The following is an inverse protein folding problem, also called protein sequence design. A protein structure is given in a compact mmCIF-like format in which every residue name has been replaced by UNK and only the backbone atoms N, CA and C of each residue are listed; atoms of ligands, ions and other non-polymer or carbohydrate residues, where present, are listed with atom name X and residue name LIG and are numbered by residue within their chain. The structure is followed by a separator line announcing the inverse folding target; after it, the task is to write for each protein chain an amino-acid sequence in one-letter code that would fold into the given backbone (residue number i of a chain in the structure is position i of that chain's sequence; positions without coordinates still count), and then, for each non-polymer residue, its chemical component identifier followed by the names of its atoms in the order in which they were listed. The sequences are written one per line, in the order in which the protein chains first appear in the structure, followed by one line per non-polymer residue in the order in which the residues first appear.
data_IF_283546150876
#
_entry.id   IF_283546150876
#
_cell.length_a   1.000
_cell.length_b   1.000
_cell.length_c   1.000
_cell.angle_alpha   90.00
_cell.angle_beta   90.00
_cell.angle_gamma   90.00
#
_symmetry.space_group_name_H-M   'P 1'
#
loop_
_entity.id
_entity.type
_entity.pdbx_description
1 polymer ?
#
# COMPACT_ATOMS: atom_id res chain seq x y z
N UNK A 1 -34.29 20.66 -9.99
CA UNK A 1 -34.13 19.51 -10.04
C UNK A 1 -34.72 18.54 -9.91
N UNK A 2 -34.90 17.22 -10.59
CA UNK A 2 -36.07 16.07 -9.99
C UNK A 2 -35.36 15.62 -8.81
N UNK A 3 -36.27 15.50 -8.02
CA UNK A 3 -35.38 14.62 -6.53
C UNK A 3 -34.48 13.24 -6.82
N UNK A 4 -34.71 13.04 -7.93
CA UNK A 4 -34.31 11.60 -8.00
C UNK A 4 -33.04 11.68 -8.43
N UNK A 5 -32.49 12.98 -8.47
CA UNK A 5 -31.10 13.32 -9.38
C UNK A 5 -30.04 13.41 -7.98
N UNK A 6 -31.19 13.99 -6.96
CA UNK A 6 -30.42 14.57 -5.59
C UNK A 6 -28.98 13.30 -5.04
N UNK A 7 -29.53 12.37 -4.91
CA UNK A 7 -28.40 11.10 -4.63
C UNK A 7 -27.46 10.70 -5.69
N UNK A 8 -27.57 11.14 -7.12
CA UNK A 8 -26.43 11.04 -7.70
C UNK A 8 -25.62 12.00 -7.80
N UNK A 9 -26.47 13.52 -7.73
CA UNK A 9 -25.43 14.67 -7.33
C UNK A 9 -24.44 14.35 -6.12
N UNK A 10 -25.16 14.25 -4.89
CA UNK A 10 -24.29 13.46 -3.98
C UNK A 10 -23.24 12.80 -3.74
N UNK A 11 -23.79 11.34 -4.73
CA UNK A 11 -22.42 10.47 -4.40
C UNK A 11 -21.53 11.40 -5.92
N UNK A 12 -21.66 11.72 -6.76
CA UNK A 12 -20.43 12.21 -8.16
C UNK A 12 -19.95 13.45 -6.76
N UNK A 13 -20.26 14.67 -5.93
CA UNK A 13 -19.95 15.47 -5.17
C UNK A 13 -18.80 14.32 -4.19
N UNK A 14 -18.93 13.08 -3.27
CA UNK A 14 -18.75 12.52 -2.29
C UNK A 14 -17.42 12.19 -3.27
N UNK A 15 -17.83 11.85 -4.57
CA UNK A 15 -16.15 10.97 -5.06
C UNK A 15 -15.24 11.76 -5.93
N UNK A 16 -15.93 12.85 -6.47
CA UNK A 16 -14.81 14.00 -6.59
C UNK A 16 -14.20 14.57 -5.62
N UNK A 17 -15.16 14.88 -3.86
CA UNK A 17 -13.96 15.16 -2.90
C UNK A 17 -13.20 14.39 -2.58
N UNK A 18 -13.54 12.72 -2.84
CA UNK A 18 -12.59 11.89 -2.31
C UNK A 18 -10.85 11.61 -3.15
N UNK A 19 -11.26 12.33 -4.60
CA UNK A 19 -10.47 11.93 -5.63
C UNK A 19 -9.41 13.53 -5.33
N UNK A 20 -10.21 14.53 -4.59
CA UNK A 20 -8.75 15.75 -4.08
C UNK A 20 -8.34 15.96 -3.01
N UNK A 21 -9.34 15.65 -1.77
CA UNK A 21 -9.06 15.68 -0.85
C UNK A 21 -7.53 14.29 -0.32
N UNK A 22 -8.05 13.15 -0.88
CA UNK A 22 -6.90 12.19 -0.51
C UNK A 22 -5.52 12.30 -1.14
N UNK A 23 -5.40 12.65 -2.35
CA UNK A 23 -4.07 13.14 -3.04
C UNK A 23 -3.02 14.31 -2.36
N UNK A 24 -3.96 15.48 -1.86
CA UNK A 24 -3.89 16.58 -0.74
C UNK A 24 -3.68 15.78 0.66
N UNK A 25 -3.78 15.12 1.34
CA UNK A 25 -4.11 14.40 2.22
C UNK A 25 -2.62 13.53 2.49
N UNK A 26 -2.59 13.31 1.51
CA UNK A 26 -1.00 12.21 1.33
C UNK A 26 -0.04 13.01 1.03
N UNK A 27 0.09 14.03 0.60
CA UNK A 27 0.88 15.06 0.20
C UNK A 27 1.49 15.69 1.35
N UNK A 28 0.47 16.17 1.95
CA UNK A 28 0.98 16.71 3.17
C UNK A 28 1.25 15.61 4.37
N UNK A 29 0.70 14.42 4.52
CA UNK A 29 0.97 13.92 5.48
C UNK A 29 2.44 13.34 4.95
N UNK A 30 2.93 12.97 3.88
CA UNK A 30 4.41 12.50 2.92
C UNK A 30 5.03 13.49 3.66
N UNK A 31 4.78 14.87 3.59
CA UNK A 31 5.96 16.21 4.27
C UNK A 31 6.22 15.85 5.41
N UNK A 32 5.62 15.74 6.20
CA UNK A 32 5.92 15.62 7.68
C UNK A 32 6.24 14.29 7.98
N UNK A 33 6.64 13.28 6.86
CA UNK A 33 7.49 11.79 7.75
C UNK A 33 8.97 11.80 7.19
N UNK A 34 10.12 11.84 7.84
CA UNK A 34 11.04 11.78 7.29
C UNK A 34 11.56 11.01 5.67
N UNK A 35 12.27 10.97 5.29
CA UNK A 35 12.70 10.80 3.79
C UNK A 35 13.50 9.46 3.73
N UNK A 36 14.24 9.04 4.78
CA UNK A 36 14.00 7.69 5.08
C UNK A 36 13.15 6.74 5.62
N UNK A 37 11.96 7.59 6.22
CA UNK A 37 10.58 6.17 6.68
C UNK A 37 11.22 4.96 6.24
N UNK A 38 10.85 3.98 7.76
CA UNK A 38 10.53 2.88 7.21
C UNK A 38 9.17 2.30 7.28
N UNK A 39 8.32 1.08 6.01
CA UNK A 39 7.40 0.58 6.29
C UNK A 39 8.07 -0.42 6.90
N UNK A 40 7.91 -0.89 8.56
CA UNK A 40 7.81 -1.94 9.39
C UNK A 40 7.11 -3.04 8.98
N UNK A 41 5.72 -3.03 8.37
CA UNK A 41 5.13 -4.24 7.87
C UNK A 41 5.59 -4.92 6.83
N UNK A 42 6.11 -3.93 5.93
CA UNK A 42 6.41 -4.63 4.73
C UNK A 42 8.62 -4.85 4.48
N UNK A 43 9.02 -4.15 6.06
CA UNK A 43 10.33 -4.50 6.11
C UNK A 43 11.18 -3.51 4.88
N UNK A 44 10.30 -2.54 4.38
CA UNK A 44 11.20 -1.58 3.37
C UNK A 44 11.21 -0.25 3.53
N UNK A 45 12.32 0.41 2.95
CA UNK A 45 11.84 1.92 3.02
C UNK A 45 11.28 2.59 2.41
N UNK A 46 10.32 3.66 2.65
CA UNK A 46 9.67 4.28 1.74
C UNK A 46 10.30 5.14 0.60
N UNK A 47 9.27 4.93 -0.80
CA UNK A 47 9.58 5.78 -1.41
C UNK A 47 9.86 6.95 -1.65
N UNK A 48 10.53 7.86 -2.38
CA UNK A 48 11.28 9.14 -2.02
C UNK A 48 10.41 9.68 -3.09
N UNK A 49 10.46 11.41 -2.61
CA UNK A 49 9.79 12.10 -4.00
C UNK A 49 10.87 12.25 -4.98
N UNK A 50 10.43 11.89 -5.87
CA UNK A 50 11.03 12.29 -7.60
C UNK A 50 11.31 13.63 -7.57
N UNK A 51 12.83 14.00 -8.24
CA UNK A 51 13.05 15.10 -8.38
C UNK A 51 12.26 15.32 -9.77
N UNK A 52 11.76 16.82 -10.25
CA UNK A 52 11.69 16.63 -11.41
C UNK A 52 13.08 17.40 -12.73
N UNK A 53 13.18 16.90 -13.38
CA UNK A 53 14.31 17.48 -13.83
C UNK A 53 14.16 16.93 -15.33
N UNK A 54 14.97 17.81 -16.31
CA UNK A 54 14.69 17.48 -17.85
C UNK A 54 14.67 16.17 -18.38
N UNK A 55 15.99 15.24 -17.99
CA UNK A 55 16.34 13.64 -17.73
C UNK A 55 15.14 12.85 -17.82
N UNK A 56 14.18 13.17 -16.10
CA UNK A 56 13.56 12.19 -16.00
C UNK A 56 12.08 12.82 -16.73
N UNK A 57 11.96 13.63 -17.68
CA UNK A 57 10.58 14.07 -18.12
C UNK A 57 10.65 13.49 -19.87
N UNK A 58 11.92 13.55 -20.10
CA UNK A 58 12.34 13.40 -21.58
C UNK A 58 12.57 11.73 -21.55
N UNK A 59 13.21 11.26 -20.37
CA UNK A 59 12.61 9.23 -20.06
C UNK A 59 11.35 8.98 -19.98
N UNK A 60 10.42 10.22 -19.26
CA UNK A 60 8.87 9.51 -18.85
C UNK A 60 9.18 8.87 -17.28
N UNK A 61 10.22 8.86 -16.54
CA UNK A 61 10.11 8.28 -15.87
C UNK A 61 9.74 8.67 -14.11
N UNK A 62 9.77 10.37 -14.57
CA UNK A 62 8.70 11.17 -13.33
C UNK A 62 7.61 10.19 -13.14
N UNK A 63 6.65 10.40 -14.15
CA UNK A 63 5.25 9.98 -13.91
C UNK A 63 5.07 8.55 -13.23
N UNK A 64 5.76 7.74 -13.25
CA UNK A 64 6.09 5.96 -12.69
C UNK A 64 6.65 6.56 -11.04
N UNK A 65 7.83 7.01 -11.30
CA UNK A 65 8.49 7.37 -10.00
C UNK A 65 7.37 8.34 -8.74
N UNK A 66 6.80 9.03 -9.50
CA UNK A 66 5.77 9.59 -8.23
C UNK A 66 4.03 8.53 -8.17
N UNK A 67 4.07 7.77 -9.42
CA UNK A 67 2.96 6.76 -8.81
C UNK A 67 3.36 6.07 -7.89
N UNK A 68 4.90 5.57 -8.00
CA UNK A 68 5.44 4.55 -6.73
C UNK A 68 5.59 5.48 -5.63
N UNK A 69 6.07 6.71 -5.40
CA UNK A 69 5.81 7.11 -4.60
C UNK A 69 4.79 7.59 -3.50
N UNK A 70 3.47 8.15 -4.52
CA UNK A 70 2.40 8.54 -4.12
C UNK A 70 1.79 6.68 -3.41
N UNK A 71 1.31 5.82 -4.25
CA UNK A 71 1.17 4.63 -3.62
C UNK A 71 1.67 4.34 -2.23
N UNK A 72 2.96 4.66 -1.80
CA UNK A 72 3.56 3.63 -1.21
C UNK A 72 3.43 4.62 0.24
N UNK A 73 3.03 5.74 0.01
CA UNK A 73 2.91 7.14 1.55
C UNK A 73 1.51 7.12 1.26
N UNK A 74 0.41 6.54 0.84
CA UNK A 74 -1.50 7.11 0.68
C UNK A 74 -1.21 7.08 2.66
N UNK A 75 -1.85 8.47 2.87
CA UNK A 75 -2.01 8.75 4.36
C UNK A 75 -3.47 7.13 4.64
N UNK A 76 -3.38 7.16 6.07
CA UNK A 76 -4.09 6.08 6.90
C UNK A 76 -3.86 4.75 6.16
N UNK A 77 -2.96 4.47 5.28
CA UNK A 77 -2.81 3.00 4.98
C UNK A 77 -3.05 1.91 5.80
N UNK A 78 -2.19 2.30 6.99
CA UNK A 78 -2.00 1.43 7.81
C UNK A 78 -2.96 0.97 8.76
N UNK A 79 -4.13 2.18 8.85
CA UNK A 79 -5.39 1.97 9.28
C UNK A 79 -6.35 1.36 8.86
N UNK A 80 -6.27 1.84 7.53
CA UNK A 80 -7.09 0.98 6.37
C UNK A 80 -7.15 -0.85 6.24
N UNK A 81 -5.93 -1.04 6.28
CA UNK A 81 -4.98 -2.28 6.14
C UNK A 81 -5.75 -2.75 7.56
N UNK A 82 -5.63 -2.20 8.26
CA UNK A 82 -5.93 -2.90 10.21
C UNK A 82 -8.03 -3.05 10.02
N UNK A 83 -8.25 -2.24 9.22
CA UNK A 83 -9.90 -2.18 9.86
C UNK A 83 -10.01 -3.47 8.63
N UNK A 84 -9.81 -3.58 7.13
CA UNK A 84 -9.87 -4.77 6.40
C UNK A 84 -9.58 -5.51 7.00
N UNK A 85 -8.37 -6.00 7.65
CA UNK A 85 -8.03 -7.01 7.81
C UNK A 85 -8.97 -7.53 9.19
N UNK A 86 -9.74 -6.67 9.74
CA UNK A 86 -10.20 -6.98 11.38
C UNK A 86 -11.63 -7.03 10.79
N UNK A 87 -12.50 -7.16 9.52
CA UNK A 87 -13.38 -6.87 8.76
C UNK A 87 -13.47 -8.36 8.37
N UNK A 88 -12.58 -8.87 7.50
CA UNK A 88 -12.30 -10.40 6.77
C UNK A 88 -11.70 -11.45 8.05
N UNK A 89 -11.47 -11.41 9.42
CA UNK A 89 -11.48 -11.68 10.48
C UNK A 89 -12.97 -11.59 10.88
N UNK A 90 -13.70 -11.17 10.80
CA UNK A 90 -15.11 -10.62 11.57
C UNK A 90 -16.05 -12.02 10.50
N UNK A 91 -15.51 -11.64 9.21
CA UNK A 91 -16.64 -12.61 8.43
C UNK A 91 -15.75 -14.22 8.53
N UNK A 92 -14.89 -14.00 9.52
CA UNK A 92 -14.64 -15.85 9.55
C UNK A 92 -13.16 -16.42 8.82
N UNK A 93 -12.90 -15.22 8.19
CA UNK A 93 -11.60 -15.57 7.93
C UNK A 93 -10.48 -15.68 8.84
N UNK A 94 -9.81 -16.97 8.44
CA UNK A 94 -8.57 -17.47 9.24
C UNK A 94 -7.19 -17.21 8.90
N UNK A 95 -6.92 -17.50 7.50
CA UNK A 95 -5.96 -17.01 6.90
C UNK A 95 -6.09 -15.32 6.16
N UNK A 96 -5.11 -14.42 6.47
CA UNK A 96 -5.21 -13.18 5.61
C UNK A 96 -3.56 -13.10 5.20
N UNK A 97 -4.03 -13.13 3.63
CA UNK A 97 -2.46 -12.89 3.15
C UNK A 97 -1.24 -13.83 3.93
N UNK A 98 -1.37 -14.97 3.63
CA UNK A 98 -0.85 -16.33 4.01
C UNK A 98 -0.10 -16.27 5.70
N UNK A 99 -1.02 -15.28 6.45
CA UNK A 99 -0.59 -15.20 7.68
C UNK A 99 -2.27 -15.82 8.55
N UNK A 100 -1.84 -16.39 9.25
CA UNK A 100 -2.97 -17.71 10.14
C UNK A 100 -2.91 -16.91 11.83
N UNK A 101 -3.86 -16.77 11.91
CA UNK A 101 -3.87 -15.74 13.29
C UNK A 101 -5.04 -17.15 14.14
N UNK A 102 -4.59 -17.64 15.13
CA UNK A 102 -5.31 -18.46 16.00
C UNK A 102 -5.02 -18.13 17.95
N UNK A 103 -5.80 -17.41 18.21
CA UNK A 103 -5.71 -17.56 20.24
C UNK A 103 -4.08 -16.02 20.09
N UNK A 104 -4.33 -15.05 19.15
CA UNK A 104 -3.75 -13.69 19.47
C UNK A 104 -2.32 -14.49 18.39
N UNK A 105 -2.00 -15.55 18.30
CA UNK A 105 -0.52 -16.04 17.80
C UNK A 105 -1.13 -16.05 16.09
N UNK A 106 0.25 -15.29 15.34
CA UNK A 106 0.49 -14.95 14.13
C UNK A 106 0.90 -16.43 13.55
N UNK A 107 0.90 -17.00 12.44
CA UNK A 107 1.72 -18.40 11.81
C UNK A 107 1.72 -17.66 10.19
N UNK A 108 3.15 -17.30 9.78
CA UNK A 108 3.15 -17.81 8.27
C UNK A 108 2.79 -18.86 7.80
N UNK A 109 2.30 -18.66 6.86
CA UNK A 109 2.00 -20.07 6.05
C UNK A 109 3.28 -20.06 5.25
N UNK A 110 4.23 -20.60 4.55
CA UNK A 110 5.30 -21.27 4.06
C UNK A 110 4.87 -22.28 2.83
N UNK A 111 4.38 -21.46 1.62
CA UNK A 111 4.12 -22.08 0.57
C UNK A 111 5.32 -22.40 -0.85
N UNK A 112 5.13 -23.48 -1.09
CA UNK A 112 6.58 -23.21 -2.73
C UNK A 112 6.55 -22.40 -3.75
N UNK A 113 5.03 -21.53 -3.82
CA UNK A 113 4.62 -20.71 -4.47
C UNK A 113 5.93 -19.23 -3.71
N UNK A 114 5.80 -19.25 -2.76
CA UNK A 114 6.73 -18.10 -1.91
C UNK A 114 8.33 -17.87 -2.01
N UNK A 115 8.80 -18.79 -2.22
CA UNK A 115 9.73 -18.88 -2.85
C UNK A 115 10.67 -19.50 -4.17
N UNK A 116 11.78 -18.75 -4.61
CA UNK A 116 12.38 -19.64 -5.79
C UNK A 116 13.39 -20.51 -5.25
N UNK A 117 12.88 -22.07 -5.49
CA UNK A 117 13.57 -22.94 -4.88
C UNK A 117 14.78 -23.06 -5.38
N UNK A 118 15.30 -21.93 -6.76
CA UNK A 118 16.36 -22.17 -7.31
C UNK A 118 17.31 -21.28 -6.12
N UNK A 119 16.93 -20.32 -5.33
CA UNK A 119 17.80 -19.54 -4.49
C UNK A 119 17.91 -20.35 -3.39
N UNK A 120 16.94 -21.29 -3.21
CA UNK A 120 16.92 -21.88 -1.41
C UNK A 120 18.24 -22.64 -1.88
N UNK A 121 17.77 -23.55 -2.96
CA UNK A 121 19.20 -23.91 -2.74
C UNK A 121 21.12 -24.01 -3.39
N UNK A 122 21.10 -22.47 -3.73
CA UNK A 122 22.17 -22.30 -3.78
C UNK A 122 22.62 -21.47 -2.33
N UNK A 123 21.81 -21.38 -1.64
CA UNK A 123 21.85 -20.61 -0.48
C UNK A 123 22.45 -21.80 0.87
N UNK A 124 21.43 -23.03 0.50
CA UNK A 124 21.75 -24.55 1.11
C UNK A 124 23.43 -24.64 1.00
N UNK A 125 23.61 -24.79 -0.52
CA UNK A 125 25.19 -24.73 -0.90
C UNK A 125 26.25 -24.09 -0.36
N UNK A 126 25.54 -22.92 0.08
CA UNK A 126 26.74 -21.82 0.26
C UNK A 126 27.10 -22.03 2.25
N UNK A 127 26.12 -22.60 2.84
CA UNK A 127 26.19 -23.62 3.94
C UNK A 127 26.89 -24.63 4.27
N UNK A 128 26.95 -25.67 3.39
CA UNK A 128 27.88 -26.80 3.16
C UNK A 128 29.04 -26.24 2.93
#
# INVERSE_FOLDING_TARGET
MKKDNIPKILLIGIFALMLTVIPIATLISSAGLPENAKSENENKYLQKMPQLNFETITEKTFMSDFEEYFSDRIVLREDWIRLTNSFDRLLGKREIKGVFTEDGRMMQSWRTSDYDISSVDKNLAAME
#
